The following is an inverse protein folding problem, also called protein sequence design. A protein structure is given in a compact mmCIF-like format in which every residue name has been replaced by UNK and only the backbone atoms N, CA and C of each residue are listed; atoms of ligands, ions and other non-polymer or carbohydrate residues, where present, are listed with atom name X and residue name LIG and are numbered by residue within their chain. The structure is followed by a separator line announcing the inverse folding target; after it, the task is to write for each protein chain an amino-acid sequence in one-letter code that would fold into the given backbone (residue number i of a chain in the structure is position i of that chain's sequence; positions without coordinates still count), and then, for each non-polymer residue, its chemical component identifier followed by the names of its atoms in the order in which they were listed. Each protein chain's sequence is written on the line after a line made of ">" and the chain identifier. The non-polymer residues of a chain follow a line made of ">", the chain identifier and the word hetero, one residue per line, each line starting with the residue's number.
data_IF_456764408608
#
_entry.id   IF_456764408608
#
_cell.length_a   1.000
_cell.length_b   1.000
_cell.length_c   1.000
_cell.angle_alpha   90.00
_cell.angle_beta   90.00
_cell.angle_gamma   90.00
#
_symmetry.space_group_name_H-M   'P 1'
#
loop_
_entity.id
_entity.type
_entity.pdbx_description
1 polymer ?
#
# COMPACT_ATOMS: atom_id res chain seq x y z
N UNK A 1 8.41 -12.22 -3.91
CA UNK A 1 8.36 -12.53 -4.74
C UNK A 1 7.06 -11.68 -5.34
N UNK A 2 6.98 -10.79 -5.44
CA UNK A 2 5.94 -9.39 -5.51
C UNK A 2 5.10 -10.12 -7.22
N UNK A 3 4.36 -11.01 -7.13
CA UNK A 3 3.31 -11.23 -7.83
C UNK A 3 3.20 -10.18 -8.74
N UNK A 4 3.52 -10.05 -9.96
CA UNK A 4 3.16 -9.08 -11.43
C UNK A 4 1.19 -8.51 -11.27
N UNK A 5 0.69 -7.13 -10.80
CA UNK A 5 -0.56 -7.27 -10.18
C UNK A 5 -0.88 -7.04 -12.01
N UNK A 6 -2.11 -8.45 -12.06
CA UNK A 6 -2.54 -7.53 -13.25
C UNK A 6 -3.23 -6.85 -13.35
N UNK A 7 -3.42 -6.28 -14.51
CA UNK A 7 -4.54 -5.29 -15.11
C UNK A 7 -5.65 -4.87 -14.35
N UNK A 8 -6.79 -5.93 -14.24
CA UNK A 8 -8.06 -5.97 -13.50
C UNK A 8 -7.55 -5.55 -12.00
N UNK A 9 -6.81 -6.20 -11.35
CA UNK A 9 -6.49 -6.50 -10.12
C UNK A 9 -6.20 -4.59 -9.84
N UNK A 10 -4.60 -4.21 -10.48
CA UNK A 10 -4.60 -3.05 -9.66
C UNK A 10 -5.75 -2.21 -10.25
N UNK A 11 -6.56 -1.46 -11.26
CA UNK A 11 -7.60 -0.93 -11.38
C UNK A 11 -8.70 -1.38 -10.17
N UNK A 12 -8.90 -2.44 -9.92
CA UNK A 12 -9.77 -3.21 -8.36
C UNK A 12 -9.04 -2.51 -7.02
N UNK A 13 -8.17 -2.11 -7.41
CA UNK A 13 -7.49 -1.48 -6.14
C UNK A 13 -7.49 -0.44 -6.14
N UNK A 14 -7.29 0.28 -6.85
CA UNK A 14 -7.49 1.64 -7.20
C UNK A 14 -9.02 2.26 -6.94
N UNK A 15 -9.90 1.37 -7.02
CA UNK A 15 -11.09 1.84 -6.40
C UNK A 15 -11.65 1.55 -5.44
N UNK A 16 -10.16 0.56 -4.61
CA UNK A 16 -10.67 -0.06 -3.21
C UNK A 16 -9.44 1.12 -2.36
N UNK A 17 -9.06 2.03 -2.64
CA UNK A 17 -7.41 3.04 -2.09
C UNK A 17 -8.85 3.32 -0.96
N UNK A 18 -8.00 3.89 0.14
CA UNK A 18 -8.83 4.25 1.57
C UNK A 18 -9.02 6.01 1.15
N UNK A 19 -9.92 6.34 1.63
CA UNK A 19 -10.73 7.36 0.88
C UNK A 19 -11.97 7.41 -0.01
N UNK A 20 -12.00 5.92 -0.75
CA UNK A 20 -12.98 5.96 -1.85
C UNK A 20 -14.12 5.57 -1.24
N UNK A 21 -14.81 5.98 -1.76
CA UNK A 21 -16.57 5.58 -1.33
C UNK A 21 -16.84 3.82 -0.99
N UNK A 22 -15.85 2.88 -2.03
CA UNK A 22 -16.05 1.78 -1.81
C UNK A 22 -15.70 1.32 -0.92
N UNK A 23 -14.30 1.59 -0.57
CA UNK A 23 -13.64 1.42 0.76
C UNK A 23 -13.86 1.40 2.03
N UNK A 24 -14.23 3.01 1.95
CA UNK A 24 -15.01 3.56 3.08
C UNK A 24 -16.26 2.48 3.72
N UNK A 25 -17.45 2.29 2.25
CA UNK A 25 -18.08 1.61 2.96
C UNK A 25 -17.82 0.02 3.01
N UNK A 26 -16.74 -0.69 2.94
CA UNK A 26 -16.68 -2.34 3.40
C UNK A 26 -16.17 -1.83 4.56
N UNK A 27 -15.00 -1.07 5.01
CA UNK A 27 -14.63 -0.88 6.18
C UNK A 27 -15.92 -1.02 7.23
N UNK A 28 -17.27 -0.23 7.02
CA UNK A 28 -18.23 0.29 7.76
C UNK A 28 -19.08 -0.88 7.89
N UNK A 29 -18.73 -2.02 6.73
CA UNK A 29 -19.36 -3.59 7.07
C UNK A 29 -19.10 -4.75 7.66
N UNK A 30 -17.48 -4.20 7.75
CA UNK A 30 -16.26 -5.15 8.46
C UNK A 30 -16.31 -4.49 10.39
N UNK A 31 -16.21 -3.42 9.92
CA UNK A 31 -16.24 -2.41 11.65
C UNK A 31 -17.90 -3.24 12.38
N UNK A 32 -18.97 -3.35 11.46
CA UNK A 32 -20.54 -3.21 11.69
C UNK A 32 -20.45 -5.10 12.17
N UNK A 33 -19.54 -5.69 12.21
CA UNK A 33 -19.62 -7.27 12.62
C UNK A 33 -20.48 -7.76 11.30
N UNK A 34 -20.57 -7.39 9.76
CA UNK A 34 -21.32 -7.75 8.78
C UNK A 34 -20.49 -8.38 7.90
N UNK A 35 -21.27 -9.37 7.42
CA UNK A 35 -20.52 -10.00 6.34
C UNK A 35 -20.61 -9.27 4.66
N UNK A 36 -19.75 -9.23 3.70
CA UNK A 36 -20.42 -8.74 2.10
C UNK A 36 -20.19 -9.87 1.31
N UNK A 37 -20.64 -9.80 -0.07
CA UNK A 37 -20.14 -10.64 -1.22
C UNK A 37 -20.62 -9.52 -2.03
N UNK A 38 -19.65 -8.65 -2.82
CA UNK A 38 -19.73 -7.74 -3.91
C UNK A 38 -19.27 -8.04 -5.45
N UNK A 39 -19.71 -8.05 -6.18
CA UNK A 39 -19.46 -7.81 -7.69
C UNK A 39 -19.30 -6.53 -8.64
N UNK A 40 -18.46 -6.16 -8.86
CA UNK A 40 -17.95 -5.42 -9.61
C UNK A 40 -18.28 -5.08 -10.91
N UNK A 41 -19.42 -5.08 -11.40
CA UNK A 41 -19.99 -5.54 -12.97
C UNK A 41 -20.63 -6.53 -13.20
N UNK A 42 -21.46 -6.59 -13.65
CA UNK A 42 -22.05 -6.92 -14.51
C UNK A 42 -22.78 -7.49 -16.16
N UNK A 43 -22.87 -9.01 -16.78
CA UNK A 43 -23.40 -9.03 -18.03
C UNK A 43 -24.29 -10.19 -17.68
N UNK A 44 -24.85 -10.92 -18.90
CA UNK A 44 -25.12 -11.65 -19.18
C UNK A 44 -24.96 -13.12 -18.53
N UNK A 45 -23.73 -12.99 -18.06
CA UNK A 45 -23.27 -14.57 -17.19
C UNK A 45 -23.35 -13.98 -15.86
N UNK A 46 -22.75 -13.23 -14.98
CA UNK A 46 -23.19 -12.55 -13.75
C UNK A 46 -24.90 -12.65 -13.48
N UNK A 47 -26.02 -11.95 -14.49
CA UNK A 47 -27.24 -12.70 -14.11
C UNK A 47 -27.77 -13.92 -14.44
N UNK A 48 -27.56 -14.84 -15.54
CA UNK A 48 -27.52 -16.44 -15.28
C UNK A 48 -27.04 -16.97 -14.27
N UNK A 49 -25.99 -16.45 -13.49
CA UNK A 49 -25.61 -17.32 -11.93
C UNK A 49 -26.56 -16.34 -11.29
N UNK A 50 -27.08 -15.81 -11.11
CA UNK A 50 -27.67 -14.93 -10.16
C UNK A 50 -29.48 -15.03 -10.35
N UNK A 51 -29.85 -15.77 -8.64
CA UNK A 51 -31.00 -15.66 -8.34
C UNK A 51 -31.92 -14.85 -7.64
N UNK A 52 -33.41 -14.73 -7.19
CA UNK A 52 -33.61 -13.74 -6.56
C UNK A 52 -33.35 -12.27 -6.30
N UNK A 53 -33.02 -11.49 -5.24
CA UNK A 53 -32.70 -10.63 -5.04
C UNK A 53 -33.62 -9.04 -5.58
N UNK A 54 -33.50 -8.33 -5.60
CA UNK A 54 -33.87 -7.18 -5.96
C UNK A 54 -33.46 -6.30 -7.01
N UNK A 55 -33.99 -5.62 -7.72
CA UNK A 55 -33.17 -4.48 -8.50
C UNK A 55 -33.38 -2.86 -8.12
N UNK A 56 -32.33 -2.41 -7.51
CA UNK A 56 -31.92 -1.18 -6.59
C UNK A 56 -32.06 -0.11 -7.50
N UNK A 57 -30.58 -0.17 -8.61
CA UNK A 57 -30.88 0.99 -9.61
C UNK A 57 -30.90 2.22 -8.77
N UNK A 58 -29.59 2.61 -7.64
CA UNK A 58 -29.53 3.58 -7.11
C UNK A 58 -28.10 4.14 -7.19
N UNK A 59 -27.41 5.05 -7.31
CA UNK A 59 -26.36 5.77 -7.44
C UNK A 59 -25.52 5.30 -5.87
N UNK A 60 -24.17 5.07 -6.45
CA UNK A 60 -23.50 4.36 -5.07
C UNK A 60 -23.15 5.29 -4.02
N UNK A 61 -23.00 4.63 -2.81
CA UNK A 61 -22.36 5.50 -2.22
C UNK A 61 -22.18 4.37 -0.67
N UNK A 62 -21.49 4.68 0.12
CA UNK A 62 -20.39 3.67 0.97
C UNK A 62 -21.78 3.44 1.85
N UNK A 63 -22.69 4.27 2.57
CA UNK A 63 -23.22 4.21 2.89
C UNK A 63 -24.63 3.11 3.20
N UNK A 64 -24.95 3.62 1.55
CA UNK A 64 -26.11 2.67 0.91
C UNK A 64 -25.64 1.25 1.06
N UNK A 65 -24.27 1.09 0.44
CA UNK A 65 -23.29 -0.38 0.44
C UNK A 65 -23.55 -0.89 1.57
N UNK A 66 -23.37 -0.15 2.92
CA UNK A 66 -23.33 -0.40 4.27
C UNK A 66 -25.06 -1.06 4.45
N UNK A 67 -26.04 -0.50 4.28
CA UNK A 67 -27.34 -0.44 4.76
C UNK A 67 -27.55 -1.65 3.71
N UNK A 68 -27.89 -2.17 2.68
CA UNK A 68 -27.79 -3.46 1.73
C UNK A 68 -27.03 -4.78 1.99
N UNK A 69 -25.80 -4.48 2.74
CA UNK A 69 -25.05 -5.45 3.10
C UNK A 69 -25.44 -5.83 4.29
N UNK A 70 -26.76 -5.48 4.98
CA UNK A 70 -27.27 -5.98 6.54
C UNK A 70 -28.72 -6.89 5.82
N UNK A 71 -28.72 -7.22 4.56
CA UNK A 71 -29.27 -8.49 3.99
C UNK A 71 -28.53 -9.43 3.43
N UNK A 72 -28.72 -10.62 3.55
CA UNK A 72 -28.04 -11.56 2.81
C UNK A 72 -27.98 -12.03 1.67
N UNK A 73 -27.17 -12.27 1.20
CA UNK A 73 -27.13 -12.45 -0.46
C UNK A 73 -25.70 -11.40 -1.19
N UNK A 74 -26.02 -11.30 -2.45
CA UNK A 74 -24.63 -10.40 -2.75
C UNK A 74 -25.27 -9.36 -3.37
N UNK A 75 -24.34 -7.88 -3.47
CA UNK A 75 -24.21 -6.85 -4.47
C UNK A 75 -23.65 -6.81 -5.37
N UNK A 76 -24.29 -6.45 -6.43
CA UNK A 76 -23.87 -6.21 -7.77
C UNK A 76 -24.01 -4.89 -7.93
N UNK A 77 -22.86 -4.21 -8.31
CA UNK A 77 -22.53 -2.88 -8.83
C UNK A 77 -21.89 -3.12 -10.05
N UNK A 78 -22.06 -1.69 -11.14
CA UNK A 78 -21.61 -1.54 -12.25
C UNK A 78 -19.67 -1.66 -12.09
N UNK A 79 -19.20 -1.91 -13.37
CA UNK A 79 -17.62 -2.31 -13.24
C UNK A 79 -17.08 -0.69 -12.36
N UNK A 80 -17.25 0.83 -12.98
CA UNK A 80 -17.22 1.70 -11.86
C UNK A 80 -17.66 2.33 -10.48
N UNK A 81 -18.31 1.33 -10.21
CA UNK A 81 -19.06 1.77 -8.56
C UNK A 81 -19.57 3.21 -8.68
N UNK A 82 -20.35 3.19 -9.70
CA UNK A 82 -20.92 4.73 -9.78
C UNK A 82 -22.32 4.13 -9.41
N UNK A 83 -23.03 3.07 -9.86
CA UNK A 83 -24.20 2.48 -8.84
C UNK A 83 -24.23 1.47 -8.52
N UNK A 84 -25.32 0.87 -7.60
CA UNK A 84 -25.52 -0.23 -6.79
C UNK A 84 -26.95 -0.58 -8.04
N UNK A 85 -26.40 -1.62 -8.51
CA UNK A 85 -27.25 -2.24 -9.49
C UNK A 85 -28.27 -3.37 -8.92
N UNK A 86 -28.09 -4.24 -8.04
CA UNK A 86 -28.79 -5.25 -7.32
C UNK A 86 -28.67 -5.89 -6.16
N UNK A 87 -29.51 -5.89 -5.25
CA UNK A 87 -29.03 -6.27 -3.69
C UNK A 87 -29.67 -7.85 -3.55
N UNK A 88 -28.78 -7.89 -2.20
CA UNK A 88 -29.59 -9.57 -2.07
C UNK A 88 -29.89 -10.72 -2.72
N UNK A 89 -29.00 -10.45 -4.14
CA UNK A 89 -28.56 -11.44 -5.07
C UNK A 89 -28.01 -13.16 -4.80
N UNK A 90 -28.81 -14.37 -5.11
CA UNK A 90 -28.27 -15.50 -4.54
C UNK A 90 -27.47 -16.12 -5.44
N UNK A 91 -25.91 -16.02 -5.67
CA UNK A 91 -25.07 -16.11 -6.44
C UNK A 91 -24.66 -18.17 -6.34
N UNK A 92 -24.94 -18.38 -7.80
CA UNK A 92 -25.06 -19.97 -8.24
C UNK A 92 -24.07 -20.00 -9.02
N UNK A 93 -22.54 -20.07 -8.96
CA UNK A 93 -21.71 -20.37 -9.68
C UNK A 93 -21.41 -21.82 -10.16
N UNK A 94 -20.94 -21.92 -10.94
CA UNK A 94 -20.53 -23.00 -11.78
C UNK A 94 -19.90 -24.49 -10.25
N UNK A 95 -20.22 -25.35 -9.50
CA UNK A 95 -19.61 -25.92 -8.62
C UNK A 95 -18.45 -27.08 -9.06
N UNK A 96 -18.02 -27.01 -10.56
CA UNK A 96 -16.95 -27.77 -10.89
C UNK A 96 -15.73 -26.81 -10.38
N UNK A 97 -15.94 -25.33 -10.49
CA UNK A 97 -15.19 -24.36 -10.40
C UNK A 97 -13.97 -24.48 -9.22
N UNK A 98 -12.50 -25.17 -9.73
CA UNK A 98 -11.85 -25.36 -7.93
C UNK A 98 -11.81 -24.21 -7.54
N UNK A 99 -11.52 -24.32 -6.19
CA UNK A 99 -11.34 -23.25 -5.14
C UNK A 99 -10.51 -23.15 -4.17
N UNK A 100 -9.49 -22.97 -3.80
CA UNK A 100 -8.98 -23.19 -2.26
C UNK A 100 -9.30 -22.75 -0.82
N UNK A 101 -10.66 -21.88 -1.22
CA UNK A 101 -11.58 -21.41 0.32
C UNK A 101 -12.05 -22.27 0.81
N UNK A 102 -12.21 -21.89 2.04
CA UNK A 102 -12.58 -23.15 3.00
C UNK A 102 -14.27 -22.64 3.22
N UNK A 103 -14.12 -20.78 3.46
CA UNK A 103 -15.75 -20.39 3.78
C UNK A 103 -16.67 -20.44 2.49
N UNK A 104 -18.05 -20.45 2.99
CA UNK A 104 -19.50 -20.53 1.57
C UNK A 104 -18.85 -19.13 1.00
N UNK A 105 -18.97 -18.39 1.39
CA UNK A 105 -18.88 -16.87 0.97
C UNK A 105 -17.56 -16.63 0.08
N UNK A 106 -16.51 -16.99 1.08
CA UNK A 106 -15.37 -17.32 -0.48
C UNK A 106 -15.07 -17.62 -1.36
N UNK A 107 -15.80 -19.16 -1.07
CA UNK A 107 -15.46 -19.87 -2.34
C UNK A 107 -16.85 -19.58 -3.35
N UNK A 108 -17.49 -19.02 -3.06
CA UNK A 108 -18.80 -17.93 -4.09
C UNK A 108 -17.94 -16.55 -4.94
N UNK A 109 -17.21 -16.51 -4.06
CA UNK A 109 -16.55 -15.23 -4.30
C UNK A 109 -15.51 -15.66 -5.15
N UNK A 110 -14.64 -16.66 -5.08
CA UNK A 110 -13.51 -17.02 -5.80
C UNK A 110 -14.06 -17.67 -7.19
N UNK A 111 -15.08 -18.25 -6.91
CA UNK A 111 -15.76 -18.74 -8.20
C UNK A 111 -16.41 -18.35 -9.10
N UNK A 112 -17.58 -17.60 -8.50
CA UNK A 112 -18.10 -16.14 -9.78
C UNK A 112 -17.08 -14.94 -10.16
N UNK A 113 -15.77 -14.96 -9.53
CA UNK A 113 -14.50 -14.08 -10.11
C UNK A 113 -14.28 -14.87 -10.75
N UNK A 114 -13.80 -15.97 -11.02
CA UNK A 114 -13.23 -16.97 -11.77
C UNK A 114 -14.07 -17.20 -13.23
N UNK A 115 -15.70 -17.57 -12.90
CA UNK A 115 -16.31 -17.44 -14.05
C UNK A 115 -16.39 -16.62 -14.89
N UNK A 116 -16.72 -15.45 -14.05
CA UNK A 116 -17.18 -14.23 -14.97
C UNK A 116 -16.21 -13.10 -15.11
N UNK A 117 -15.20 -13.56 -14.75
CA UNK A 117 -13.84 -12.54 -14.96
C UNK A 117 -14.23 -11.38 -14.61
N UNK A 118 -14.92 -10.46 -13.36
CA UNK A 118 -15.40 -9.47 -12.72
C UNK A 118 -14.57 -9.79 -11.25
N UNK A 119 -14.38 -8.61 -10.95
CA UNK A 119 -13.71 -9.00 -9.41
C UNK A 119 -14.59 -9.09 -8.37
N UNK A 120 -14.42 -9.96 -7.61
CA UNK A 120 -15.52 -10.01 -6.35
C UNK A 120 -14.66 -9.77 -5.06
N UNK A 121 -15.66 -8.91 -3.81
CA UNK A 121 -15.02 -8.50 -2.61
C UNK A 121 -15.48 -9.45 -1.97
N UNK A 122 -15.36 -9.72 -0.98
CA UNK A 122 -15.94 -10.55 -0.02
C UNK A 122 -15.21 -9.78 1.26
N UNK A 123 -16.22 -9.36 2.50
CA UNK A 123 -16.31 -8.88 3.65
C UNK A 123 -16.52 -10.38 4.73
N UNK A 124 -15.43 -10.73 5.72
CA UNK A 124 -15.54 -11.83 6.46
C UNK A 124 -15.38 -11.55 8.06
N UNK A 125 -16.73 -10.87 8.50
CA UNK A 125 -16.78 -10.05 9.87
C UNK A 125 -16.15 -11.35 10.91
N UNK A 126 -16.25 -12.93 10.62
CA UNK A 126 -15.08 -13.25 11.72
C UNK A 126 -14.04 -13.31 11.48
N UNK A 127 -13.32 -13.20 10.45
CA UNK A 127 -11.70 -12.77 9.88
C UNK A 127 -11.69 -11.84 10.18
N UNK A 128 -12.08 -11.04 10.00
CA UNK A 128 -11.88 -9.80 10.22
C UNK A 128 -11.03 -8.74 9.08
N UNK A 129 -11.53 -9.16 7.81
CA UNK A 129 -10.88 -9.13 6.19
C UNK A 129 -11.63 -8.93 5.36
N UNK A 130 -11.25 -8.16 4.18
CA UNK A 130 -11.55 -8.03 3.08
C UNK A 130 -10.63 -8.53 2.06
N UNK A 131 -11.32 -9.45 1.08
CA UNK A 131 -10.50 -10.00 -0.10
C UNK A 131 -10.95 -9.94 -1.12
N UNK A 132 -10.22 -9.58 -2.15
CA UNK A 132 -10.64 -9.19 -3.46
C UNK A 132 -10.05 -10.78 -4.36
N UNK A 133 -11.18 -10.69 -5.33
CA UNK A 133 -10.69 -11.82 -6.07
C UNK A 133 -10.74 -11.41 -7.68
N UNK A 134 -9.64 -11.94 -8.39
CA UNK A 134 -9.65 -10.62 -9.39
C UNK A 134 -8.44 -11.31 -10.60
N UNK A 135 -8.76 -11.67 -11.78
CA UNK A 135 -7.53 -12.47 -12.61
C UNK A 135 -7.12 -13.75 -11.99
N UNK A 136 -7.94 -14.62 -11.31
CA UNK A 136 -7.53 -15.54 -11.01
C UNK A 136 -6.81 -15.48 -9.32
N UNK A 137 -6.27 -14.35 -9.23
CA UNK A 137 -5.40 -14.38 -7.93
C UNK A 137 -6.51 -13.95 -6.86
N UNK A 138 -6.48 -14.26 -5.63
CA UNK A 138 -6.61 -14.01 -4.05
C UNK A 138 -6.37 -12.93 -3.61
N UNK A 139 -6.29 -11.74 -3.19
CA UNK A 139 -5.16 -10.59 -2.93
C UNK A 139 -6.52 -10.27 -1.43
N UNK A 140 -5.47 -10.30 -0.24
CA UNK A 140 -6.38 -9.80 1.03
C UNK A 140 -5.95 -8.46 1.18
N UNK A 141 -7.42 -7.58 1.04
CA UNK A 141 -6.97 -5.60 1.91
C UNK A 141 -6.37 -5.80 3.14
N UNK A 142 -5.02 -5.28 3.03
CA UNK A 142 -4.64 -4.54 4.45
C UNK A 142 -5.92 -3.34 4.90
N UNK A 143 -5.68 -3.61 6.62
CA UNK A 143 -6.21 -2.52 6.84
C UNK A 143 -5.95 -1.26 6.87
N UNK A 144 -6.20 -0.09 6.33
CA UNK A 144 -6.35 1.18 6.27
C UNK A 144 -5.60 2.12 7.69
N UNK A 145 -5.97 1.33 8.89
CA UNK A 145 -5.28 1.70 10.15
C UNK A 145 -3.86 0.81 10.08
N UNK A 146 -4.06 -0.13 10.06
CA UNK A 146 -2.52 -0.91 10.05
C UNK A 146 -0.99 -0.17 9.06
N UNK A 147 -2.20 0.48 7.95
CA UNK A 147 -0.90 1.08 7.08
C UNK A 147 -0.63 2.46 7.55
N UNK A 148 -1.49 3.38 8.33
CA UNK A 148 -1.69 4.72 8.83
C UNK A 148 -0.81 4.49 9.91
N UNK A 149 -0.83 3.52 10.94
CA UNK A 149 0.01 3.33 11.76
C UNK A 149 1.52 2.59 11.83
N UNK A 150 1.71 2.26 10.71
CA UNK A 150 3.16 1.73 9.97
C UNK A 150 3.63 3.30 9.41
N UNK A 151 3.00 4.29 8.56
CA UNK A 151 3.63 5.48 8.48
C UNK A 151 3.85 6.13 9.22
N UNK A 152 3.29 6.28 10.20
CA UNK A 152 3.26 7.14 11.14
C UNK A 152 4.49 6.69 12.44
N UNK A 153 4.74 5.68 12.24
CA UNK A 153 6.45 4.82 13.00
C UNK A 153 6.97 5.10 12.30
N UNK A 154 6.91 5.61 10.67
CA UNK A 154 8.45 5.46 9.53
C UNK A 154 8.59 7.01 9.98
N UNK A 155 7.50 7.72 9.77
CA UNK A 155 7.51 9.20 9.99
C UNK A 155 8.50 9.70 11.20
N UNK A 156 8.60 9.33 12.48
CA UNK A 156 8.53 9.17 13.69
C UNK A 156 9.83 8.75 13.96
N UNK A 157 10.47 7.97 13.31
CA UNK A 157 11.77 7.20 12.96
C UNK A 157 12.14 8.45 12.10
N UNK A 158 12.05 8.79 10.28
CA UNK A 158 12.76 9.73 9.69
C UNK A 158 12.86 10.68 10.34
N UNK A 159 11.89 11.55 11.03
CA UNK A 159 12.49 12.64 12.05
C UNK A 159 14.03 12.52 13.14
N UNK A 160 13.94 11.46 13.59
CA UNK A 160 15.06 11.36 14.34
C UNK A 160 16.30 11.20 13.45
N UNK A 161 16.25 10.78 12.20
CA UNK A 161 16.73 10.36 11.68
C UNK A 161 17.63 11.53 10.61
N UNK A 162 16.56 12.73 10.30
CA UNK A 162 16.82 13.33 10.05
C UNK A 162 17.43 14.96 10.97
N UNK A 163 17.03 14.47 12.11
CA UNK A 163 17.43 15.46 13.28
C UNK A 163 19.39 15.02 13.33
N UNK A 164 19.71 13.61 13.38
CA UNK A 164 21.02 13.61 13.20
C UNK A 164 21.79 13.82 11.94
N UNK A 165 20.51 13.69 11.05
CA UNK A 165 21.45 13.89 10.11
C UNK A 165 22.31 15.17 10.02
N UNK A 166 21.46 15.76 10.32
CA UNK A 166 21.47 17.81 10.28
C UNK A 166 23.05 17.71 10.87
N UNK A 167 22.69 17.00 11.84
CA UNK A 167 24.27 16.84 13.29
C UNK A 167 25.27 16.46 13.00
N UNK A 168 25.34 15.47 11.77
CA UNK A 168 26.29 14.68 10.98
C UNK A 168 27.54 15.45 10.27
N UNK A 169 26.18 16.44 9.19
CA UNK A 169 26.28 17.21 8.29
C UNK A 169 26.97 18.33 8.96
N UNK A 170 26.64 19.00 10.26
CA UNK A 170 26.97 20.11 10.24
C UNK A 170 28.59 19.96 11.05
N UNK A 171 28.79 18.43 11.86
CA UNK A 171 29.67 18.39 11.90
C UNK A 171 30.82 18.32 10.72
N UNK A 172 30.67 17.62 9.53
CA UNK A 172 31.26 17.42 8.59
C UNK A 172 31.59 18.55 7.90
N UNK A 173 30.96 19.45 7.96
CA UNK A 173 30.88 20.74 7.51
C UNK A 173 32.07 21.66 8.44
N UNK A 174 32.35 21.33 9.79
CA UNK A 174 33.30 21.88 10.84
C UNK A 174 34.38 21.21 10.43
N UNK A 175 34.62 19.80 10.19
CA UNK A 175 36.27 19.41 9.89
C UNK A 175 36.00 19.42 8.67
N UNK A 176 35.47 20.13 7.58
CA UNK A 176 35.68 20.57 6.54
C UNK A 176 36.39 22.46 6.21
N UNK A 177 36.21 22.72 7.24
CA UNK A 177 36.91 24.22 7.51
C UNK A 177 38.23 24.05 8.05
N UNK A 178 38.28 22.80 8.90
CA UNK A 178 39.50 22.76 9.46
C UNK A 178 40.30 21.85 8.71
N UNK A 179 39.93 21.50 7.45
CA UNK A 179 40.61 20.45 6.69
C UNK A 179 41.32 19.37 7.84
N UNK A 180 40.01 18.43 8.33
CA UNK A 180 40.56 17.25 9.19
C UNK A 180 39.16 16.55 8.71
N UNK A 181 38.81 16.59 7.72
CA UNK A 181 37.96 15.23 7.07
C UNK A 181 38.28 13.76 7.35
N UNK A 182 37.83 12.72 6.85
CA UNK A 182 38.20 11.30 7.23
C UNK A 182 37.09 10.73 6.49
N UNK A 183 37.48 9.83 5.91
CA UNK A 183 36.72 8.66 4.61
C UNK A 183 35.85 8.11 5.76
N UNK A 184 36.01 8.27 7.42
CA UNK A 184 34.85 7.45 8.35
C UNK A 184 34.00 8.53 8.36
N UNK A 185 34.33 10.01 8.66
CA UNK A 185 33.58 11.15 9.07
C UNK A 185 32.35 11.35 7.32
N UNK A 186 32.76 11.15 6.37
CA UNK A 186 32.63 10.91 4.99
C UNK A 186 31.06 9.69 4.96
N UNK A 187 31.60 8.47 4.96
CA UNK A 187 31.25 7.46 5.42
C UNK A 187 30.13 7.38 6.47
N UNK A 188 30.03 7.95 7.41
CA UNK A 188 28.83 8.02 8.13
C UNK A 188 27.76 8.94 7.69
N UNK A 189 28.22 10.04 7.22
CA UNK A 189 27.02 10.88 6.64
C UNK A 189 26.21 10.25 5.63
N UNK A 190 27.05 9.44 4.63
CA UNK A 190 26.48 8.85 3.69
C UNK A 190 25.89 7.38 4.06
N UNK A 191 25.64 6.94 5.49
CA UNK A 191 24.95 6.03 6.18
C UNK A 191 23.83 6.62 6.29
N UNK A 192 23.78 7.89 7.13
CA UNK A 192 22.99 8.61 7.70
C UNK A 192 22.22 8.55 6.45
N UNK A 193 22.38 9.54 5.28
CA UNK A 193 21.59 9.39 4.03
C UNK A 193 20.80 8.93 3.71
N UNK A 194 21.67 7.35 3.22
CA UNK A 194 20.83 5.99 2.77
C UNK A 194 19.96 5.78 3.70
N UNK A 195 19.89 5.58 4.93
CA UNK A 195 18.97 5.48 5.97
C UNK A 195 17.65 6.40 6.12
N UNK A 196 17.88 7.76 5.74
CA UNK A 196 17.02 8.49 5.30
C UNK A 196 16.02 8.02 4.16
N UNK A 197 16.66 7.70 3.33
CA UNK A 197 16.71 7.45 1.65
C UNK A 197 15.30 6.58 1.88
N UNK A 198 15.89 5.35 2.52
CA UNK A 198 14.95 3.63 2.81
C UNK A 198 13.69 4.24 3.52
N UNK A 199 13.80 4.93 4.51
CA UNK A 199 12.92 5.37 5.11
C UNK A 199 11.95 5.99 4.53
N UNK A 200 12.33 7.38 3.91
CA UNK A 200 11.28 8.01 3.47
C UNK A 200 10.45 7.26 2.13
N UNK A 201 11.42 6.06 1.84
CA UNK A 201 10.79 5.57 0.31
C UNK A 201 9.76 4.49 0.88
N UNK A 202 9.83 3.99 2.20
CA UNK A 202 8.72 3.10 2.92
C UNK A 202 7.73 3.92 3.36
N UNK A 203 7.85 5.28 4.03
CA UNK A 203 6.76 6.28 3.95
C UNK A 203 5.89 6.44 2.69
N UNK A 204 6.30 6.78 1.27
CA UNK A 204 6.11 7.39 -0.09
C UNK A 204 5.35 6.27 -0.35
N UNK A 205 5.67 4.97 -0.27
CA UNK A 205 4.99 3.60 0.00
C UNK A 205 3.67 3.57 0.38
N UNK A 206 3.46 3.83 2.03
CA UNK A 206 2.60 4.17 2.52
C UNK A 206 1.32 4.49 2.27
N UNK A 207 1.74 6.04 1.83
CA UNK A 207 1.10 7.36 1.46
C UNK A 207 0.47 6.64 0.04
N UNK A 208 0.97 5.70 -0.98
CA UNK A 208 0.30 5.59 -1.86
C UNK A 208 -0.67 4.50 -2.03
N UNK A 209 -0.43 3.72 -0.83
CA UNK A 209 -1.52 2.66 -0.63
C UNK A 209 -2.49 3.41 0.43
N UNK A 210 -2.17 4.17 1.24
CA UNK A 210 -3.48 5.42 2.00
C UNK A 210 -4.36 5.79 1.03
N UNK A 211 -3.97 5.87 -0.02
CA UNK A 211 -4.70 6.94 -1.34
C UNK A 211 -4.80 8.60 -0.31
N UNK A 212 -6.14 8.93 -0.83
CA UNK A 212 -6.33 10.36 -0.32
C UNK A 212 -6.18 10.17 1.15
N UNK A 213 -6.12 9.43 2.15
CA UNK A 213 -6.15 9.30 3.28
C UNK A 213 -4.77 9.55 3.90
N UNK A 214 -4.01 9.03 3.23
CA UNK A 214 -2.14 9.90 3.46
C UNK A 214 -1.83 11.08 2.97
N UNK A 215 -2.72 12.03 2.70
CA UNK A 215 -2.42 13.48 2.71
C UNK A 215 -1.80 14.05 3.74
N UNK A 216 -2.36 14.14 4.99
CA UNK A 216 -1.23 14.59 6.23
C UNK A 216 0.14 13.72 5.71
N UNK A 217 0.19 12.53 6.20
CA UNK A 217 1.33 11.83 6.02
C UNK A 217 2.26 12.43 5.22
N UNK A 218 1.78 12.24 3.69
CA UNK A 218 2.57 13.32 2.44
C UNK A 218 3.32 14.67 3.10
N UNK A 219 2.08 15.55 3.83
CA UNK A 219 3.06 16.59 3.77
C UNK A 219 3.96 16.54 5.15
N UNK A 220 3.82 15.72 5.82
CA UNK A 220 4.63 16.03 6.64
C UNK A 220 5.90 15.39 6.65
N UNK A 221 6.20 14.06 5.51
CA UNK A 221 7.10 13.43 5.00
C UNK A 221 7.40 14.69 3.97
N UNK A 222 7.48 15.92 3.24
CA UNK A 222 7.74 16.79 2.07
C UNK A 222 8.90 17.78 3.15
N UNK A 223 7.97 18.09 4.03
CA UNK A 223 8.38 19.11 5.22
C UNK A 223 10.12 18.28 5.56
N UNK A 224 9.84 16.87 6.00
CA UNK A 224 10.77 16.58 6.96
C UNK A 224 12.01 16.16 5.96
N UNK A 225 11.89 16.28 4.87
CA UNK A 225 13.14 16.17 3.79
C UNK A 225 13.11 17.05 3.00
N UNK A 226 12.54 18.31 3.46
CA UNK A 226 12.66 19.47 2.70
C UNK A 226 14.09 20.24 3.10
N UNK A 227 14.91 20.51 1.79
CA UNK A 227 16.41 20.71 2.20
C UNK A 227 17.39 20.20 2.43
N UNK A 228 17.10 18.23 2.39
CA UNK A 228 18.07 17.88 2.92
C UNK A 228 18.87 17.47 1.76
N UNK A 229 20.46 17.43 1.94
CA UNK A 229 21.32 17.10 0.85
C UNK A 229 21.20 15.87 0.14
N UNK A 230 21.45 15.44 -0.99
CA UNK A 230 21.58 14.41 -1.88
C UNK A 230 22.64 13.61 -1.35
N UNK A 231 23.39 12.45 -1.74
CA UNK A 231 24.01 11.99 -1.47
C UNK A 231 25.14 12.19 -2.40
N UNK A 232 24.64 12.89 -3.69
CA UNK A 232 25.58 13.39 -5.00
C UNK A 232 25.91 13.89 -4.31
N UNK A 233 25.90 15.20 -3.44
CA UNK A 233 26.59 16.39 -3.08
C UNK A 233 27.72 15.58 -2.27
N UNK A 234 27.72 14.57 -1.48
CA UNK A 234 28.89 14.28 -0.78
C UNK A 234 29.83 13.55 -1.90
N UNK A 235 29.24 12.42 -2.80
CA UNK A 235 29.90 11.62 -3.56
C UNK A 235 30.79 12.53 -4.70
N UNK A 236 30.05 13.72 -4.93
CA UNK A 236 30.96 14.77 -5.78
C UNK A 236 32.15 15.13 -5.23
N UNK A 237 31.68 15.25 -3.87
CA UNK A 237 32.84 16.07 -2.84
C UNK A 237 34.48 15.03 -2.72
N UNK A 238 33.75 14.20 -2.51
CA UNK A 238 34.50 13.43 -1.93
C UNK A 238 35.10 11.71 -2.56
N UNK A 239 34.84 11.62 -3.83
CA UNK A 239 35.40 10.70 -4.73
C UNK A 239 36.51 11.29 -4.99
N UNK A 240 37.61 10.07 -4.70
CA UNK A 240 39.11 10.36 -5.32
C UNK A 240 39.56 10.64 -7.13
N UNK A 241 38.51 10.53 -7.88
CA UNK A 241 38.44 11.09 -9.04
C UNK A 241 37.14 12.03 -9.17
N UNK A 242 37.66 13.13 -9.95
CA UNK A 242 36.32 13.84 -10.11
C UNK A 242 35.29 13.01 -10.78
N UNK A 243 33.98 12.53 -10.33
CA UNK A 243 33.76 11.22 -10.97
C UNK A 243 33.11 11.50 -12.18
N UNK A 244 33.01 10.92 -12.91
CA UNK A 244 32.09 11.19 -14.72
C UNK A 244 30.66 10.42 -13.92
N UNK A 245 29.60 10.33 -15.08
CA UNK A 245 28.95 10.12 -14.50
C UNK A 245 28.35 8.61 -14.21
N UNK A 246 29.27 7.77 -15.00
CA UNK A 246 29.28 6.70 -14.41
C UNK A 246 29.72 5.91 -13.05
N UNK A 247 30.52 6.24 -12.95
CA UNK A 247 31.67 6.51 -11.58
C UNK A 247 30.24 6.79 -10.70
N UNK A 248 29.53 7.88 -10.70
CA UNK A 248 28.40 8.65 -9.59
C UNK A 248 27.25 7.46 -9.34
N UNK A 249 27.43 7.03 -10.70
CA UNK A 249 25.98 6.15 -10.44
C UNK A 249 26.51 4.64 -9.61
N UNK A 250 27.51 4.00 -9.99
CA UNK A 250 28.23 2.58 -9.26
C UNK A 250 28.70 3.15 -7.91
N UNK A 251 28.76 4.56 -7.16
CA UNK A 251 29.16 4.86 -6.79
C UNK A 251 27.32 5.16 -5.19
N UNK A 252 26.55 5.66 -5.94
CA UNK A 252 25.18 5.70 -5.65
C UNK A 252 24.36 4.09 -5.24
N UNK A 253 24.88 3.16 -6.19
CA UNK A 253 24.56 1.38 -6.41
C UNK A 253 25.31 1.42 -4.73
N UNK A 254 26.46 1.45 -4.94
CA UNK A 254 27.11 1.04 -4.09
C UNK A 254 26.50 1.04 -2.63
N UNK A 255 26.28 2.45 -2.62
CA UNK A 255 25.56 3.10 -1.09
C UNK A 255 24.65 2.55 -0.96
N UNK A 256 23.50 2.39 -1.99
CA UNK A 256 21.98 1.90 -1.88
C UNK A 256 21.76 0.08 -1.85
N UNK A 257 22.92 -0.69 -1.98
CA UNK A 257 23.55 -1.60 -1.73
C UNK A 257 23.94 -1.80 0.00
N UNK A 258 23.82 -1.21 0.52
CA UNK A 258 24.54 -1.18 1.99
C UNK A 258 23.68 -2.30 2.63
N UNK A 259 23.94 -3.35 3.67
CA UNK A 259 23.42 -3.90 4.59
C UNK A 259 23.01 -3.37 5.61
N UNK A 260 22.15 -3.66 6.20
CA UNK A 260 21.82 -3.52 7.98
C UNK A 260 22.99 -2.95 8.58
N UNK A 261 24.49 -4.19 8.61
CA UNK A 261 25.13 -4.02 9.60
C UNK A 261 26.10 -3.43 8.87
N UNK A 262 26.19 -2.76 7.43
CA UNK A 262 26.49 -1.18 7.19
C UNK A 262 26.17 -0.01 7.42
N UNK A 263 25.02 -0.03 7.43
CA UNK A 263 24.38 1.26 8.23
C UNK A 263 24.11 1.57 9.75
N UNK A 264 24.35 0.48 10.06
CA UNK A 264 24.01 0.11 11.70
C UNK A 264 25.26 0.93 12.14
N UNK A 265 26.27 1.66 11.57
CA UNK A 265 27.78 2.24 12.49
C UNK A 265 28.08 1.17 13.64
N UNK A 266 29.08 0.59 14.00
CA UNK A 266 29.80 -0.03 15.23
C UNK A 266 29.26 0.87 16.53
N UNK A 267 28.37 0.90 16.78
CA UNK A 267 27.67 1.58 18.14
C UNK A 267 27.06 0.81 18.87
N UNK A 268 27.15 -0.54 18.73
CA UNK A 268 26.56 -1.25 20.53
C UNK A 268 27.68 -1.21 21.03
N UNK A 269 28.23 -0.76 21.93
CA UNK A 269 29.26 -0.24 22.99
C UNK A 269 28.15 -0.28 24.04
N UNK A 270 27.46 -2.02 24.26
CA UNK A 270 26.76 -2.50 25.63
C UNK A 270 27.58 -1.92 26.77
N UNK A 271 26.75 -1.43 28.32
CA UNK A 271 27.55 -1.90 29.18
C UNK A 271 27.72 -3.23 29.89
#
# INVERSE_FOLDING_TARGET
>A
MATARTHLLTKTLALLAPGTELREGLERILQGGTGALVVLGTDRMVEAIGTGGFDIGIEFTGTRLRELAKMDGAIVCDRDVTRILRAGVHLMPDPAIRTEESGTRHRTAERVAKQTGFPVVSVSASMGIITIYADGVRYPLEDSQAIMFRANQALQTLERYTHRLDQEFANLASLEIESDVTVRSVAAALQRLELVRRITAEVDQAVVELGTEGRMVQMQLEELVLGQPDADALLLDYLPVPPDAAALAQAREAVAGWTRRELGGSGGGGP
#
